data_IF_164018588704
#
_entry.id   IF_164018588704
#
_cell.length_a   1.000
_cell.length_b   1.000
_cell.length_c   1.000
_cell.angle_alpha   90.00
_cell.angle_beta   90.00
_cell.angle_gamma   90.00
#
_symmetry.space_group_name_H-M   'P 1'
#
loop_
_entity.id
_entity.type
_entity.pdbx_description
1 polymer ?
#
# COMPACT_ATOMS: atom_id res chain seq x y z
N UNK A 1 -22.42 -17.86 19.98
CA UNK A 1 -22.73 -16.79 20.62
C UNK A 1 -21.92 -15.95 21.30
N UNK A 2 -20.46 -15.34 20.39
CA UNK A 2 -19.19 -14.38 21.25
C UNK A 2 -19.80 -13.51 21.98
N UNK A 3 -19.59 -13.32 23.18
CA UNK A 3 -20.19 -12.09 23.73
C UNK A 3 -19.23 -10.80 22.84
N UNK A 4 -20.65 -9.91 22.41
CA UNK A 4 -19.81 -8.38 22.08
C UNK A 4 -19.35 -7.66 23.92
N UNK A 5 -18.21 -7.71 23.50
CA UNK A 5 -17.20 -7.11 24.56
C UNK A 5 -17.30 -5.52 24.30
N UNK A 6 -18.23 -4.56 24.84
CA UNK A 6 -18.77 -3.07 24.83
C UNK A 6 -17.29 -2.55 24.87
N UNK A 7 -16.84 -2.08 23.33
CA UNK A 7 -16.02 -1.48 22.84
C UNK A 7 -16.00 0.21 23.76
N UNK A 8 -15.63 -0.01 24.99
CA UNK A 8 -15.41 1.55 25.35
C UNK A 8 -15.20 2.47 24.29
N UNK A 9 -15.26 3.81 24.05
CA UNK A 9 -14.67 4.27 23.12
C UNK A 9 -13.20 4.83 23.44
N UNK A 10 -12.49 3.92 22.86
CA UNK A 10 -11.18 3.94 23.27
C UNK A 10 -10.50 5.40 22.59
N UNK A 11 -9.91 6.53 23.14
CA UNK A 11 -9.36 7.55 23.36
C UNK A 11 -8.55 6.71 21.94
N UNK A 12 -8.65 8.10 20.64
CA UNK A 12 -7.78 7.51 19.19
C UNK A 12 -6.34 7.38 19.79
N UNK A 13 -5.71 5.54 19.70
CA UNK A 13 -4.37 5.55 20.13
C UNK A 13 -3.19 6.30 18.69
N UNK A 14 -2.64 6.68 19.22
CA UNK A 14 -1.30 7.04 18.38
C UNK A 14 -1.09 5.88 17.20
N UNK A 15 -0.94 6.01 16.06
CA UNK A 15 -1.30 5.30 14.94
C UNK A 15 0.11 4.77 15.06
N UNK A 16 1.09 5.24 15.28
CA UNK A 16 2.74 4.26 15.76
C UNK A 16 2.26 3.04 17.03
N UNK A 17 1.84 3.41 17.99
CA UNK A 17 1.48 2.34 18.96
C UNK A 17 0.55 1.57 18.75
N UNK A 18 -0.90 2.20 17.65
CA UNK A 18 -1.48 1.07 16.90
C UNK A 18 -0.72 -0.40 15.93
N UNK A 19 0.23 0.22 15.47
CA UNK A 19 0.94 -0.87 14.58
C UNK A 19 2.19 -1.56 15.71
N UNK A 20 2.56 -0.96 16.27
CA UNK A 20 3.47 -1.24 17.21
C UNK A 20 2.92 -2.68 18.17
N UNK A 21 1.14 -2.34 18.68
CA UNK A 21 0.72 -3.24 19.27
C UNK A 21 0.17 -4.79 17.90
N UNK A 22 -0.06 -4.41 16.79
CA UNK A 22 0.17 -5.31 15.78
C UNK A 22 1.31 -6.21 15.47
N UNK A 23 2.31 -5.15 15.56
CA UNK A 23 3.30 -6.03 15.30
C UNK A 23 3.68 -7.46 16.82
N UNK A 24 3.47 -6.64 18.22
CA UNK A 24 3.67 -7.39 19.43
C UNK A 24 3.20 -8.31 19.08
N UNK A 25 1.95 -8.60 18.83
CA UNK A 25 1.25 -9.09 19.01
C UNK A 25 1.74 -10.95 17.79
N UNK A 26 2.06 -10.27 16.65
CA UNK A 26 2.25 -11.18 15.72
C UNK A 26 4.19 -11.78 15.88
N UNK A 27 4.91 -11.21 16.53
CA UNK A 27 5.93 -11.58 17.41
C UNK A 27 5.78 -12.78 18.87
N UNK A 28 4.69 -12.43 19.37
CA UNK A 28 3.88 -13.41 19.92
C UNK A 28 3.96 -14.82 19.53
N UNK A 29 3.56 -14.74 18.41
CA UNK A 29 3.12 -16.13 17.31
C UNK A 29 4.35 -16.35 16.65
N UNK A 30 4.73 -15.81 15.91
CA UNK A 30 6.35 -16.14 15.18
C UNK A 30 7.65 -15.41 16.26
N UNK A 31 8.09 -16.14 17.03
CA UNK A 31 9.69 -15.85 17.14
C UNK A 31 10.51 -15.86 15.69
N UNK A 32 10.76 -14.64 14.86
CA UNK A 32 11.70 -14.40 13.90
C UNK A 32 12.06 -13.04 13.67
N UNK A 33 13.36 -13.22 13.69
CA UNK A 33 14.42 -11.95 13.47
C UNK A 33 13.83 -11.63 11.83
N UNK A 34 13.30 -10.74 11.45
CA UNK A 34 13.05 -9.96 10.20
C UNK A 34 14.64 -8.72 10.17
N UNK A 35 15.28 -9.87 9.19
CA UNK A 35 16.64 -8.81 8.79
C UNK A 35 16.30 -8.21 7.66
N UNK A 36 16.29 -6.93 7.25
CA UNK A 36 15.88 -6.22 5.69
C UNK A 36 17.38 -5.99 4.98
N UNK A 37 17.62 -6.43 4.06
CA UNK A 37 18.90 -6.41 3.31
C UNK A 37 18.60 -5.21 2.06
N UNK A 38 19.77 -4.15 1.71
CA UNK A 38 20.52 -3.16 1.42
C UNK A 38 19.60 -2.39 0.76
N UNK A 39 18.54 -2.05 0.41
CA UNK A 39 17.13 -0.96 -0.24
C UNK A 39 16.36 -0.64 0.82
N UNK A 40 16.04 0.45 0.83
CA UNK A 40 14.86 1.53 1.73
C UNK A 40 13.68 2.26 0.42
N UNK A 41 12.19 1.30 0.43
CA UNK A 41 11.61 2.12 -0.66
C UNK A 41 11.01 3.02 0.52
N UNK A 42 10.68 4.18 -0.16
CA UNK A 42 10.03 5.24 0.88
C UNK A 42 8.52 5.79 -0.02
N UNK A 43 7.45 6.57 0.69
CA UNK A 43 7.02 7.11 -0.85
C UNK A 43 6.25 8.28 0.55
N UNK A 44 6.36 9.61 -0.58
CA UNK A 44 6.29 10.66 -0.30
C UNK A 44 4.87 11.52 -0.45
N UNK A 45 3.81 11.73 0.66
CA UNK A 45 2.74 12.09 1.06
C UNK A 45 2.75 13.88 1.56
N UNK A 46 1.76 14.40 0.43
CA UNK A 46 1.75 15.65 0.77
C UNK A 46 0.46 15.96 1.57
N UNK A 47 0.56 15.91 2.65
CA UNK A 47 -0.74 16.39 3.38
C UNK A 47 -1.18 17.16 4.73
N UNK A 48 -1.82 18.39 5.11
CA UNK A 48 -1.39 19.01 6.34
C UNK A 48 -1.87 18.16 7.56
N UNK A 49 -1.66 16.87 7.66
CA UNK A 49 -2.11 16.18 8.66
C UNK A 49 -0.99 15.41 8.85
N UNK A 50 0.11 15.36 8.32
CA UNK A 50 1.67 14.51 8.34
C UNK A 50 2.33 15.34 9.50
N UNK A 51 2.28 14.22 10.30
CA UNK A 51 3.05 13.93 11.88
C UNK A 51 4.57 13.03 11.72
N UNK A 52 5.54 13.26 12.92
CA UNK A 52 6.42 12.62 12.41
C UNK A 52 6.11 11.05 13.22
N UNK A 53 5.05 10.92 13.65
CA UNK A 53 4.16 9.59 14.11
C UNK A 53 3.89 8.54 13.37
N UNK A 54 3.13 9.54 12.32
CA UNK A 54 2.87 9.21 11.17
C UNK A 54 3.70 8.29 9.90
N UNK A 55 4.96 8.97 10.32
CA UNK A 55 5.82 8.71 9.51
C UNK A 55 6.37 7.54 9.95
N UNK A 56 6.37 7.51 10.68
CA UNK A 56 7.53 6.35 11.54
C UNK A 56 5.93 4.90 11.17
N UNK A 57 5.31 4.71 11.81
CA UNK A 57 4.16 4.56 11.12
C UNK A 57 3.84 3.99 10.15
N UNK A 58 4.34 4.34 8.99
CA UNK A 58 4.10 4.05 6.90
C UNK A 58 5.50 3.33 6.59
N UNK A 59 6.67 3.64 7.53
CA UNK A 59 7.49 2.77 7.25
C UNK A 59 7.86 1.55 7.84
N UNK A 60 7.43 1.51 9.03
CA UNK A 60 7.27 -0.05 9.13
C UNK A 60 6.31 -0.78 8.57
N UNK A 61 5.06 -0.08 8.62
CA UNK A 61 3.98 -0.81 7.71
C UNK A 61 4.49 -1.12 6.30
N UNK A 62 5.51 -0.34 5.41
CA UNK A 62 6.16 -0.60 4.31
C UNK A 62 7.52 -1.61 4.26
N UNK A 63 7.77 -1.86 5.76
CA UNK A 63 8.68 -3.45 6.01
C UNK A 63 7.80 -3.99 5.87
N UNK A 64 6.79 -4.31 6.78
CA UNK A 64 5.99 -5.68 7.01
C UNK A 64 5.51 -5.96 5.81
N UNK A 65 4.78 -5.00 4.79
CA UNK A 65 4.06 -5.57 3.49
C UNK A 65 4.98 -5.81 2.60
N UNK A 66 6.42 -5.46 2.53
CA UNK A 66 7.36 -5.79 1.59
C UNK A 66 7.60 -7.24 1.58
N UNK A 67 7.92 -7.48 3.49
CA UNK A 67 8.14 -9.17 3.47
C UNK A 67 6.83 -9.84 3.40
N UNK A 68 5.65 -9.49 3.23
CA UNK A 68 4.16 -10.01 3.11
C UNK A 68 4.30 -10.77 1.86
N UNK A 69 4.71 -9.65 0.51
CA UNK A 69 4.49 -10.32 -0.91
C UNK A 69 6.07 -10.61 -1.31
N UNK A 70 6.96 -10.88 -0.20
CA UNK A 70 8.51 -11.50 -1.08
C UNK A 70 9.49 -10.43 -1.83
N UNK A 71 9.22 -9.03 -1.39
CA UNK A 71 10.03 -8.13 -2.08
C UNK A 71 11.03 -7.85 -0.87
N UNK A 72 12.49 -8.11 -1.78
CA UNK A 72 13.45 -7.85 -0.73
C UNK A 72 13.74 -6.27 -0.70
N UNK A 73 13.14 -5.56 -0.11
CA UNK A 73 13.18 -4.06 0.17
C UNK A 73 12.57 -4.31 1.73
N UNK A 74 13.66 -2.58 2.62
CA UNK A 74 13.39 -1.75 3.72
C UNK A 74 12.17 -0.86 3.87
N UNK A 75 10.88 -0.47 4.48
CA UNK A 75 10.03 0.56 4.68
C UNK A 75 10.89 1.46 5.13
N UNK A 76 11.15 2.62 4.62
CA UNK A 76 11.05 3.74 4.50
C UNK A 76 9.98 4.64 4.34
N UNK A 77 9.54 5.84 4.96
CA UNK A 77 8.77 6.62 3.98
C UNK A 77 9.58 8.31 4.26
N UNK A 78 11.04 8.35 3.95
CA UNK A 78 11.81 9.39 3.86
C UNK A 78 13.09 8.67 3.51
N UNK A 79 13.21 7.83 2.87
CA UNK A 79 15.27 7.02 2.48
C UNK A 79 14.70 6.51 0.65
N UNK A 80 15.72 6.49 0.28
CA UNK A 80 16.58 5.65 -0.84
C UNK A 80 15.45 5.69 -2.15
N UNK A 81 14.51 5.09 -2.61
CA UNK A 81 13.47 5.49 -3.36
C UNK A 81 12.39 5.74 -3.72
N UNK A 82 11.96 7.22 -3.28
CA UNK A 82 10.34 7.69 -3.42
C UNK A 82 9.68 7.18 -4.20
N UNK A 83 8.25 6.77 -3.90
CA UNK A 83 7.00 6.63 -5.31
C UNK A 83 6.19 7.31 -4.69
N UNK A 84 5.03 7.58 -5.73
CA UNK A 84 3.99 8.44 -4.99
C UNK A 84 2.94 7.90 -4.13
N UNK A 85 2.61 9.19 -3.29
CA UNK A 85 1.40 8.78 -2.25
C UNK A 85 0.26 9.44 -2.46
N UNK A 86 -0.40 9.51 -1.11
CA UNK A 86 -1.43 11.00 -1.24
C UNK A 86 -0.55 11.87 -1.48
N UNK A 87 -1.39 13.15 -2.39
CA UNK A 87 -1.48 14.02 -3.36
C UNK A 87 0.23 14.29 -4.01
N UNK A 88 0.84 13.18 -4.65
CA UNK A 88 1.83 13.21 -5.13
C UNK A 88 1.52 12.06 -6.86
N UNK A 89 1.92 12.30 -7.53
CA UNK A 89 1.77 12.07 -9.30
C UNK A 89 3.04 11.36 -9.52
N UNK A 90 3.11 10.97 -11.10
CA UNK A 90 4.11 10.95 -11.78
C UNK A 90 4.95 11.96 -12.09
N UNK A 91 4.09 13.15 -11.82
CA UNK A 91 4.85 14.58 -12.00
C UNK A 91 6.03 14.98 -11.18
N UNK A 92 5.55 14.79 -9.77
CA UNK A 92 6.64 15.15 -8.69
C UNK A 92 7.74 13.88 -8.62
N UNK A 93 7.43 12.70 -9.17
CA UNK A 93 7.96 11.41 -9.21
C UNK A 93 9.36 12.04 -10.48
N UNK A 94 8.70 12.53 -11.50
CA UNK A 94 9.95 13.51 -12.86
C UNK A 94 10.73 14.27 -12.22
N UNK A 95 9.98 14.84 -11.24
CA UNK A 95 10.82 16.45 -11.19
C UNK A 95 11.88 16.07 -9.75
N UNK A 96 11.71 14.93 -9.26
CA UNK A 96 12.83 13.98 -8.32
C UNK A 96 14.03 13.47 -9.10
N UNK A 97 13.56 12.61 -10.16
CA UNK A 97 14.39 11.77 -10.99
C UNK A 97 15.21 12.49 -11.63
N UNK A 98 14.75 14.11 -12.39
CA UNK A 98 15.13 14.79 -12.93
C UNK A 98 16.33 15.48 -12.06
N UNK A 99 16.23 15.85 -10.93
CA UNK A 99 16.99 16.81 -9.89
C UNK A 99 17.77 15.78 -9.80
N UNK A 100 17.90 14.31 -9.13
CA UNK A 100 18.57 13.43 -8.97
C UNK A 100 19.61 13.42 -9.79
N UNK A 101 19.63 13.24 -11.28
CA UNK A 101 20.22 12.61 -12.15
C UNK A 101 21.34 13.85 -12.59
N UNK A 102 20.09 14.72 -12.97
CA UNK A 102 21.35 15.91 -12.94
C UNK A 102 22.32 16.85 -12.36
N UNK A 103 22.11 16.38 -11.16
CA UNK A 103 23.13 16.69 -9.72
C UNK A 103 23.90 16.02 -9.34
N UNK A 104 23.57 15.17 -7.83
CA UNK A 104 24.76 14.15 -7.64
C UNK A 104 24.78 12.65 -8.13
N UNK A 105 23.94 12.37 -8.84
CA UNK A 105 23.77 10.87 -10.10
C UNK A 105 24.42 11.18 -10.99
N UNK A 106 24.74 12.27 -11.65
CA UNK A 106 25.03 12.89 -13.12
C UNK A 106 26.12 12.15 -13.76
N UNK A 107 27.22 10.71 -12.61
CA UNK A 107 27.88 10.01 -13.28
C UNK A 107 27.30 8.32 -13.22
N UNK A 108 26.41 8.53 -12.58
CA UNK A 108 25.49 7.23 -12.39
C UNK A 108 24.49 6.57 -13.57
N UNK A 109 24.79 5.24 -13.63
CA UNK A 109 24.11 5.00 -14.72
C UNK A 109 23.07 4.44 -13.99
N UNK A 110 22.51 4.38 -12.97
CA UNK A 110 21.51 4.15 -12.44
C UNK A 110 20.71 5.19 -12.02
N UNK A 111 21.25 6.77 -11.76
CA UNK A 111 20.59 7.96 -11.47
C UNK A 111 19.23 7.83 -11.70
N UNK A 112 18.47 7.31 -12.56
CA UNK A 112 17.02 7.47 -13.08
C UNK A 112 16.32 6.62 -12.02
N UNK A 113 16.87 5.49 -11.67
CA UNK A 113 16.46 4.33 -10.87
C UNK A 113 15.92 4.90 -9.14
N UNK A 114 16.59 6.01 -9.18
CA UNK A 114 16.02 6.75 -7.87
C UNK A 114 15.04 7.30 -7.35
N UNK A 115 13.87 7.25 -8.01
CA UNK A 115 12.88 7.25 -8.06
C UNK A 115 11.88 6.30 -8.89
N UNK A 116 10.44 5.57 -8.36
CA UNK A 116 9.68 4.90 -9.13
C UNK A 116 7.92 5.83 -9.28
N UNK A 117 7.09 5.03 -9.95
CA UNK A 117 6.05 5.64 -10.44
C UNK A 117 6.18 7.29 -11.11
N UNK A 118 6.90 7.02 -12.35
CA UNK A 118 7.98 8.12 -13.06
C UNK A 118 7.06 7.62 -14.12
N UNK A 119 6.80 8.73 -15.19
CA UNK A 119 6.11 7.92 -16.70
C UNK A 119 7.01 7.56 -17.50
N UNK A 120 6.01 6.49 -18.32
CA UNK A 120 6.42 5.76 -18.88
C UNK A 120 7.67 6.02 -19.93
N UNK A 121 7.72 7.45 -20.47
CA UNK A 121 8.61 8.10 -21.45
C UNK A 121 10.08 8.37 -20.42
N UNK A 122 10.02 8.42 -19.40
CA UNK A 122 11.12 8.73 -18.54
C UNK A 122 11.65 7.31 -17.39
N UNK A 123 11.39 6.25 -18.52
CA UNK A 123 11.60 5.02 -17.52
C UNK A 123 10.51 4.60 -16.33
N UNK A 124 9.89 4.92 -16.52
CA UNK A 124 8.38 4.42 -15.52
C UNK A 124 7.99 3.12 -16.33
N UNK A 125 7.27 2.20 -15.62
CA UNK A 125 6.60 0.65 -15.62
C UNK A 125 4.80 0.73 -16.24
N UNK A 126 4.88 0.44 -17.40
CA UNK A 126 3.17 0.97 -17.87
C UNK A 126 2.52 -0.19 -16.79
N UNK A 127 1.00 0.14 -16.48
CA UNK A 127 0.13 -0.53 -15.59
C UNK A 127 0.86 -0.08 -13.87
N UNK A 128 2.16 1.03 -13.76
CA UNK A 128 1.77 1.11 -11.88
C UNK A 128 1.15 1.91 -11.52
N UNK A 129 0.33 3.16 -12.10
CA UNK A 129 -0.97 4.10 -12.06
C UNK A 129 -1.76 2.68 -11.72
N UNK A 130 -2.66 2.13 -12.29
CA UNK A 130 -3.33 1.06 -11.98
C UNK A 130 -3.29 -0.40 -11.03
N UNK A 131 -2.03 -0.67 -10.89
CA UNK A 131 -1.68 -1.61 -10.14
C UNK A 131 -1.90 -1.76 -8.90
N UNK A 132 -2.06 -0.73 -7.76
CA UNK A 132 -2.74 -0.77 -6.47
C UNK A 132 -3.90 -1.28 -6.75
N UNK A 133 -4.96 -0.39 -7.79
CA UNK A 133 -6.30 -0.63 -7.62
C UNK A 133 -6.81 -2.63 -8.46
N UNK A 134 -5.88 -2.78 -9.24
CA UNK A 134 -5.78 -3.93 -9.80
C UNK A 134 -5.19 -5.76 -8.24
N UNK A 135 -4.24 -5.12 -7.49
CA UNK A 135 -3.81 -5.46 -6.61
C UNK A 135 -4.66 -5.98 -5.49
N UNK A 136 -5.84 -5.01 -5.41
CA UNK A 136 -7.17 -5.04 -4.49
C UNK A 136 -7.72 -6.30 -4.86
N UNK A 137 -8.30 -6.11 -6.33
CA UNK A 137 -8.98 -7.19 -6.77
C UNK A 137 -8.31 -8.53 -6.68
N UNK A 138 -7.17 -8.88 -7.02
CA UNK A 138 -6.69 -10.14 -6.87
C UNK A 138 -6.57 -10.44 -5.76
N UNK A 139 -6.12 -9.30 -4.63
CA UNK A 139 -6.44 -10.07 -3.52
C UNK A 139 -7.99 -10.57 -2.79
N UNK A 140 -8.59 -9.63 -3.20
CA UNK A 140 -10.28 -9.91 -3.02
C UNK A 140 -10.43 -11.13 -3.57
N UNK A 141 -10.31 -11.97 -4.52
CA UNK A 141 -10.09 -13.02 -5.71
C UNK A 141 -9.67 -14.44 -4.75
N UNK A 142 -8.52 -13.96 -4.43
CA UNK A 142 -8.39 -15.15 -3.59
C UNK A 142 -9.02 -15.49 -2.69
N UNK A 143 -9.36 -14.72 -1.71
CA UNK A 143 -10.50 -14.96 -0.38
C UNK A 143 -11.83 -15.14 -1.07
N UNK A 144 -12.45 -14.83 -1.79
CA UNK A 144 -13.68 -14.72 -2.76
C UNK A 144 -13.95 -16.36 -3.60
N UNK A 145 -12.99 -16.77 -3.82
CA UNK A 145 -12.83 -18.11 -4.23
C UNK A 145 -12.66 -19.22 -3.39
N UNK A 146 -12.44 -18.92 -2.31
CA UNK A 146 -12.21 -19.97 -1.11
C UNK A 146 -13.52 -20.61 -0.42
N UNK A 147 -14.11 -21.76 -0.49
CA UNK A 147 -15.46 -22.03 -0.56
C UNK A 147 -15.60 -22.05 1.33
N UNK A 148 -14.36 -22.00 1.60
CA UNK A 148 -14.52 -22.76 3.44
C UNK A 148 -15.02 -21.56 4.10
N UNK A 149 -14.12 -19.92 3.61
CA UNK A 149 -14.52 -18.48 3.81
C UNK A 149 -16.02 -17.84 3.01
N UNK A 150 -16.35 -18.23 2.12
CA UNK A 150 -17.94 -18.11 1.86
C UNK A 150 -18.87 -18.33 2.60
N UNK A 151 -18.33 -19.93 2.61
CA UNK A 151 -19.42 -20.29 3.44
C UNK A 151 -19.56 -20.07 5.15
N UNK A 152 -18.63 -19.35 5.79
CA UNK A 152 -18.36 -18.96 7.14
C UNK A 152 -19.01 -17.56 7.30
N UNK A 153 -19.07 -17.04 6.41
CA UNK A 153 -19.94 -15.08 5.70
C UNK A 153 -21.22 -15.68 5.76
N UNK A 154 -21.41 -17.06 4.44
CA UNK A 154 -22.71 -17.28 4.18
C UNK A 154 -23.30 -16.35 2.63
N UNK A 155 -21.97 -16.13 2.01
CA UNK A 155 -21.75 -16.04 0.38
C UNK A 155 -21.18 -16.82 -0.81
N UNK A 156 -22.23 -16.45 -1.69
CA UNK A 156 -21.59 -17.29 -2.89
C UNK A 156 -20.27 -16.82 -3.26
N UNK A 157 -19.46 -18.00 -3.79
CA UNK A 157 -17.93 -17.64 -4.39
C UNK A 157 -18.50 -16.64 -5.41
N UNK A 158 -16.93 -15.59 -5.44
CA UNK A 158 -16.44 -14.83 -6.77
C UNK A 158 -17.37 -13.80 -6.93
N UNK A 159 -16.91 -12.33 -7.54
CA UNK A 159 -17.09 -10.85 -7.33
C UNK A 159 -18.33 -10.68 -8.02
N UNK A 160 -18.77 -11.76 -8.95
CA UNK A 160 -20.18 -10.84 -10.10
C UNK A 160 -21.27 -10.98 -9.22
N UNK A 161 -21.60 -9.95 -9.74
CA UNK A 161 -23.06 -9.65 -8.83
C UNK A 161 -22.98 -9.14 -7.70
N UNK A 162 -22.07 -8.98 -7.13
CA UNK A 162 -21.84 -8.16 -5.09
C UNK A 162 -21.82 -6.85 -5.35
N UNK A 163 -22.30 -6.37 -4.05
CA UNK A 163 -21.86 -4.62 -4.44
C UNK A 163 -20.55 -4.42 -3.42
N UNK A 164 -20.13 -3.35 -3.90
CA UNK A 164 -18.96 -2.93 -3.25
C UNK A 164 -19.25 -1.18 -3.02
N UNK A 165 -18.85 -0.43 -2.05
CA UNK A 165 -18.50 1.13 -1.88
C UNK A 165 -17.14 1.30 -1.50
N UNK A 166 -16.78 2.54 -2.25
CA UNK A 166 -15.39 2.70 -2.02
C UNK A 166 -15.84 4.16 -1.37
N UNK A 167 -14.68 4.40 -0.51
CA UNK A 167 -14.27 5.50 -0.44
C UNK A 167 -12.65 6.40 -0.19
N UNK A 168 -13.14 7.28 -1.15
CA UNK A 168 -12.03 7.99 -1.64
C UNK A 168 -12.09 7.96 -3.11
N UNK A 169 -11.81 8.84 -3.89
CA UNK A 169 -11.87 8.61 -5.48
C UNK A 169 -10.71 9.04 -6.43
N UNK A 170 -9.39 8.51 -5.66
CA UNK A 170 -8.15 9.25 -5.83
C UNK A 170 -7.48 7.40 -7.07
N UNK A 171 -6.06 8.03 -6.83
CA UNK A 171 -5.52 6.75 -7.78
C UNK A 171 -5.95 4.98 -7.63
N UNK A 172 -5.91 5.11 -6.35
CA UNK A 172 -6.70 3.76 -5.58
C UNK A 172 -8.11 3.36 -6.02
N UNK A 173 -8.80 4.34 -5.42
CA UNK A 173 -10.18 3.67 -5.66
C UNK A 173 -10.77 4.49 -7.03
N UNK A 174 -10.35 4.96 -8.00
CA UNK A 174 -10.97 4.95 -9.14
C UNK A 174 -10.48 4.09 -10.13
N UNK A 175 -9.26 3.06 -9.88
CA UNK A 175 -8.68 1.77 -10.35
C UNK A 175 -8.89 0.62 -9.88
N UNK A 176 -9.17 0.90 -8.62
CA UNK A 176 -9.89 -0.35 -7.63
C UNK A 176 -11.77 -0.48 -8.65
N UNK A 177 -12.38 1.15 -8.08
CA UNK A 177 -14.05 0.87 -8.86
C UNK A 177 -13.85 0.30 -10.22
N UNK A 178 -12.78 0.73 -11.32
CA UNK A 178 -13.02 0.13 -12.51
C UNK A 178 -12.74 -1.13 -12.50
N UNK A 179 -11.85 -1.68 -12.06
CA UNK A 179 -11.21 -3.20 -11.95
C UNK A 179 -12.28 -4.10 -11.49
N UNK A 180 -13.60 -3.46 -10.17
CA UNK A 180 -14.08 -4.48 -9.66
C UNK A 180 -15.64 -4.37 -10.99
N UNK A 181 -15.94 -3.24 -11.27
CA UNK A 181 -16.68 -3.17 -12.24
C UNK A 181 -16.76 -3.96 -13.45
N UNK A 182 -15.47 -4.15 -14.03
CA UNK A 182 -14.73 -4.86 -15.54
C UNK A 182 -15.10 -6.24 -14.91
N UNK A 183 -14.75 -7.00 -13.81
CA UNK A 183 -15.08 -8.24 -13.11
C UNK A 183 -16.65 -7.93 -12.63
N UNK A 184 -17.81 -7.34 -12.47
CA UNK A 184 -19.07 -7.64 -12.49
C UNK A 184 -19.49 -7.53 -11.35
N UNK A 185 -18.78 -6.82 -10.35
CA UNK A 185 -19.61 -6.31 -9.28
C UNK A 185 -20.05 -4.59 -9.33
N UNK A 186 -21.10 -4.33 -9.06
CA UNK A 186 -21.98 -3.35 -8.77
C UNK A 186 -21.00 -2.35 -7.45
N UNK A 187 -20.54 -1.16 -8.19
CA UNK A 187 -20.41 -0.17 -7.00
C UNK A 187 -22.17 0.51 -6.59
N UNK A 188 -21.76 0.57 -4.98
CA UNK A 188 -23.10 1.07 -5.15
C UNK A 188 -22.33 2.65 -4.30
N UNK A 189 -23.61 3.49 -4.69
CA UNK A 189 -23.80 4.82 -4.76
C UNK A 189 -24.24 5.38 -3.21
#
# INVERSE_FOLDING_TARGET
MYPKQNTEEQQDPSYFQMIDHFFSKVCAVVEQSIECEIMDKSRIRYAPSVSEEEVKALAALMTFKCAVVDVPIGGSKSGDVPAPDMDTSQREMTWIADTYAMTIGHLDKDAHACATGKPVLMGGILGRIAATGLSVLRGTNVFMEDEALMKSIGMTPGVSGKTFIVQGYGNVGKHTCRCFHDAGAKCAV
#
